data_IF_697819844145
#
_entry.id   IF_697819844145
#
_cell.length_a   1.000
_cell.length_b   1.000
_cell.length_c   1.000
_cell.angle_alpha   90.00
_cell.angle_beta   90.00
_cell.angle_gamma   90.00
#
_symmetry.space_group_name_H-M   'P 1'
#
loop_
_entity.id
_entity.type
_entity.pdbx_description
1 polymer ?
#
# COMPACT_ATOMS: atom_id res chain seq x y z
N UNK A 1 -10.36 3.79 -5.27
CA UNK A 1 -9.13 3.87 -5.06
C UNK A 1 -8.46 4.26 -6.59
N UNK A 2 -7.48 5.51 -6.04
CA UNK A 2 -6.82 6.15 -7.23
C UNK A 2 -6.26 4.46 -8.15
N UNK A 3 -6.27 5.01 -9.32
CA UNK A 3 -5.89 3.85 -10.47
C UNK A 3 -4.62 3.44 -10.04
N UNK A 4 -3.48 4.44 -10.02
CA UNK A 4 -2.25 4.15 -9.97
C UNK A 4 -1.84 3.55 -8.59
N UNK A 5 -2.55 3.93 -7.71
CA UNK A 5 -2.69 3.00 -6.34
C UNK A 5 -2.92 1.68 -6.32
N UNK A 6 -4.16 1.65 -7.52
CA UNK A 6 -4.32 0.13 -7.78
C UNK A 6 -3.12 -0.76 -8.41
N UNK A 7 -2.61 -0.18 -9.41
CA UNK A 7 -1.99 -0.96 -10.15
C UNK A 7 -0.25 -1.00 -8.94
N UNK A 8 -0.13 -0.10 -8.42
CA UNK A 8 0.83 -0.38 -7.26
C UNK A 8 0.80 -1.78 -6.18
N UNK A 9 -0.70 -1.62 -6.04
CA UNK A 9 -0.89 -3.16 -5.32
C UNK A 9 -0.98 -3.70 -5.29
N UNK A 10 -1.69 -4.15 -7.23
CA UNK A 10 -1.34 -5.60 -7.92
C UNK A 10 -0.19 -6.15 -7.97
N UNK A 11 0.87 -4.97 -8.79
CA UNK A 11 1.98 -5.20 -8.68
C UNK A 11 2.59 -5.84 -7.87
N UNK A 12 2.61 -5.30 -6.69
CA UNK A 12 3.40 -5.58 -5.55
C UNK A 12 2.81 -7.37 -4.96
N UNK A 13 1.24 -7.07 -5.04
CA UNK A 13 1.12 -8.68 -5.04
C UNK A 13 1.78 -9.32 -5.60
N UNK A 14 1.82 -9.58 -7.26
CA UNK A 14 2.07 -10.62 -7.80
C UNK A 14 3.84 -10.51 -7.26
N UNK A 15 4.26 -9.52 -6.72
CA UNK A 15 5.79 -9.64 -6.56
C UNK A 15 6.42 -10.73 -4.72
N UNK A 16 5.19 -10.45 -4.32
CA UNK A 16 4.62 -11.71 -3.28
C UNK A 16 4.57 -12.85 -3.20
N UNK A 17 4.06 -12.99 -4.41
CA UNK A 17 3.09 -13.95 -4.48
C UNK A 17 1.82 -14.39 -3.66
N UNK A 18 1.17 -13.14 -3.62
CA UNK A 18 -0.13 -12.87 -3.08
C UNK A 18 -0.88 -12.70 -3.84
N UNK A 19 -1.98 -12.70 -3.59
CA UNK A 19 -3.66 -11.88 -4.10
C UNK A 19 -3.66 -10.99 -3.78
N UNK A 20 -4.36 -10.60 -4.27
CA UNK A 20 -4.32 -8.94 -3.94
C UNK A 20 -5.72 -8.50 -2.52
N UNK A 21 -6.42 -10.07 -2.18
CA UNK A 21 -6.77 -10.05 -1.21
C UNK A 21 -6.38 -10.06 -0.47
N UNK A 22 -5.23 -11.28 -0.02
CA UNK A 22 -4.55 -11.19 1.19
C UNK A 22 -3.52 -10.43 1.29
N UNK A 23 -3.01 -9.57 0.52
CA UNK A 23 -2.20 -8.55 0.80
C UNK A 23 -2.80 -7.46 1.19
N UNK A 24 -3.86 -6.72 0.96
CA UNK A 24 -5.08 -6.22 1.31
C UNK A 24 -5.01 -6.02 3.17
N UNK A 25 -5.23 -7.29 3.24
CA UNK A 25 -6.17 -8.58 4.92
C UNK A 25 -4.84 -7.97 5.37
N UNK A 26 -3.65 -8.29 5.42
CA UNK A 26 -2.66 -8.17 5.97
C UNK A 26 -2.05 -7.26 6.25
N UNK A 27 -2.14 -5.75 5.69
CA UNK A 27 -1.60 -4.56 5.41
C UNK A 27 -3.11 -3.77 6.55
N UNK A 28 -4.14 -4.51 6.61
CA UNK A 28 -5.78 -4.20 7.16
C UNK A 28 -5.29 -4.33 9.09
N UNK A 29 -5.03 -5.41 9.05
CA UNK A 29 -4.88 -6.79 10.11
C UNK A 29 -3.61 -5.56 11.02
N UNK A 30 -2.56 -5.29 10.22
CA UNK A 30 -1.46 -4.64 10.84
C UNK A 30 -1.88 -3.07 11.55
N UNK A 31 -2.55 -2.22 10.44
CA UNK A 31 -3.15 -1.61 10.74
C UNK A 31 -4.03 -0.98 12.23
N UNK A 32 -5.06 -2.13 12.04
CA UNK A 32 -6.08 -2.31 13.57
C UNK A 32 -4.85 -2.83 14.80
N UNK A 33 -3.53 -3.76 14.88
CA UNK A 33 -2.98 -3.64 15.62
C UNK A 33 -1.79 -2.21 16.11
N UNK A 34 -1.91 -1.55 14.98
CA UNK A 34 -1.06 0.04 15.29
C UNK A 34 0.24 -0.68 14.34
N UNK A 35 0.12 -1.53 13.83
CA UNK A 35 2.09 -2.03 13.76
C UNK A 35 1.90 -1.70 12.11
N UNK A 36 3.71 -1.45 11.94
CA UNK A 36 3.78 -1.35 10.14
C UNK A 36 3.67 -2.70 9.46
N UNK A 37 2.69 -2.55 8.14
CA UNK A 37 2.65 -3.84 7.47
C UNK A 37 4.13 -4.30 6.65
N UNK A 38 5.13 -3.25 6.59
CA UNK A 38 5.74 -3.29 5.82
C UNK A 38 7.46 -3.54 6.04
N UNK A 39 8.09 -3.94 5.76
CA UNK A 39 9.74 -4.01 6.30
C UNK A 39 10.23 -2.84 5.47
N UNK A 40 11.40 -2.64 5.55
CA UNK A 40 12.27 -1.54 4.97
C UNK A 40 12.54 -1.79 3.38
N UNK A 41 12.97 -2.99 3.39
CA UNK A 41 12.66 -4.02 1.90
C UNK A 41 11.22 -3.71 0.88
N UNK A 42 10.58 -4.08 1.23
CA UNK A 42 9.52 -4.00 1.03
C UNK A 42 8.91 -2.48 0.49
N UNK A 43 9.50 -1.52 1.34
CA UNK A 43 9.26 -0.31 1.13
C UNK A 43 9.95 0.22 -0.04
N UNK A 44 10.98 -0.33 -0.20
CA UNK A 44 11.75 -0.18 -1.42
C UNK A 44 11.57 -0.43 -2.73
N UNK A 45 11.04 -1.53 -2.73
CA UNK A 45 9.68 -2.17 -3.67
C UNK A 45 9.00 -1.46 -3.87
N UNK A 46 7.88 -1.21 -3.07
CA UNK A 46 7.29 -0.08 -3.31
C UNK A 46 7.36 1.11 -4.10
N UNK A 47 8.31 1.56 -3.62
CA UNK A 47 9.00 3.23 -4.08
C UNK A 47 9.45 3.35 -5.43
N UNK A 48 10.00 2.37 -6.22
CA UNK A 48 9.83 1.69 -7.30
C UNK A 48 8.69 1.20 -8.04
N UNK A 49 7.86 0.57 -7.67
CA UNK A 49 6.36 0.39 -8.11
C UNK A 49 5.61 2.02 -7.87
N UNK A 50 5.32 2.74 -7.53
CA UNK A 50 5.24 4.18 -7.05
C UNK A 50 5.99 4.75 -8.77
N UNK A 51 7.27 4.51 -8.56
CA UNK A 51 8.05 5.63 -9.61
C UNK A 51 7.52 4.70 -10.75
N UNK A 52 7.62 3.50 -11.35
CA UNK A 52 7.01 2.81 -12.82
C UNK A 52 5.82 3.07 -12.96
N UNK A 53 4.83 3.43 -12.08
CA UNK A 53 3.50 3.51 -12.37
C UNK A 53 3.40 5.16 -12.16
N UNK A 54 3.78 6.08 -11.94
CA UNK A 54 3.52 7.49 -11.74
C UNK A 54 3.10 7.44 -10.40
N UNK A 55 2.59 6.97 -9.69
CA UNK A 55 1.92 7.55 -8.61
C UNK A 55 2.41 8.06 -7.64
N UNK A 56 1.95 9.76 -7.42
CA UNK A 56 2.20 11.13 -6.57
C UNK A 56 1.83 10.99 -5.50
N UNK A 57 0.46 10.12 -5.39
CA UNK A 57 -0.25 10.31 -3.62
C UNK A 57 0.90 9.51 -2.80
N UNK A 58 -0.25 10.81 -1.88
CA UNK A 58 0.68 10.55 -0.56
C UNK A 58 -0.60 10.40 0.76
N UNK A 59 -0.33 9.75 2.07
CA UNK A 59 -1.02 9.65 2.97
C UNK A 59 -1.44 11.05 3.19
N UNK A 60 -1.00 12.11 3.33
CA UNK A 60 -1.54 13.44 3.32
C UNK A 60 -2.50 13.76 2.22
N UNK A 61 -2.63 13.44 0.92
CA UNK A 61 -3.61 13.19 -0.11
C UNK A 61 -4.74 11.99 0.05
N UNK A 62 -4.88 11.52 1.32
CA UNK A 62 -6.05 11.01 1.59
C UNK A 62 -7.34 11.99 2.03
N UNK A 63 -8.17 12.05 1.12
CA UNK A 63 -9.31 13.32 1.27
C UNK A 63 -10.47 12.78 2.73
N UNK A 64 -10.01 12.08 2.90
CA UNK A 64 -11.53 11.00 3.74
C UNK A 64 -11.39 10.24 5.37
N UNK A 65 -10.19 9.92 5.69
CA UNK A 65 -9.69 9.47 6.76
C UNK A 65 -9.00 10.58 7.35
N UNK A 66 -9.90 11.17 8.53
CA UNK A 66 -9.26 11.29 9.73
C UNK A 66 -10.04 10.94 11.25
N UNK A 67 -8.80 9.69 11.65
CA UNK A 67 -9.55 9.28 12.68
C UNK A 67 -9.80 10.38 14.15
N UNK A 68 -10.53 10.62 14.23
CA UNK A 68 -10.67 11.50 15.55
C UNK A 68 -10.33 11.00 16.78
N UNK A 69 -9.48 11.86 17.89
CA UNK A 69 -8.58 11.09 18.97
C UNK A 69 -9.92 10.79 20.01
#
# INVERSE_FOLDING_TARGET
MEKSLVKVLKALAELKDLSLGDLLEGIVLHAFEGKAPFSKETLQQIAELKRIYGMKLRASDSHKLREKP
#
